data_IF_995996741886
#
_entry.id   IF_995996741886
#
_cell.length_a   1.000
_cell.length_b   1.000
_cell.length_c   1.000
_cell.angle_alpha   90.00
_cell.angle_beta   90.00
_cell.angle_gamma   90.00
#
_symmetry.space_group_name_H-M   'P 1'
#
loop_
_entity.id
_entity.type
_entity.pdbx_description
1 polymer ?
#
# COMPACT_ATOMS: atom_id res chain seq x y z
N UNK A 1 -7.09 14.62 9.16
CA UNK A 1 -7.48 13.70 7.89
C UNK A 1 -7.85 14.97 6.71
N UNK A 2 -8.61 15.66 6.83
CA UNK A 2 -9.04 16.66 6.39
C UNK A 2 -7.95 17.54 5.21
N UNK A 3 -6.90 17.79 5.88
CA UNK A 3 -5.98 18.32 5.42
C UNK A 3 -4.83 17.65 3.93
N UNK A 4 -5.21 16.32 4.29
CA UNK A 4 -4.72 14.69 3.68
C UNK A 4 -5.92 14.50 2.64
N UNK A 5 -6.92 14.74 2.87
CA UNK A 5 -8.61 14.03 2.19
C UNK A 5 -9.27 14.93 2.00
N UNK A 6 -9.31 16.12 1.61
CA UNK A 6 -9.74 17.29 1.52
C UNK A 6 -11.21 17.09 0.89
N UNK A 7 -11.80 15.93 0.33
CA UNK A 7 -12.66 16.01 -0.34
C UNK A 7 -13.57 14.76 -0.14
N UNK A 8 -12.94 14.20 1.22
CA UNK A 8 -13.70 12.72 2.04
C UNK A 8 -14.23 13.73 3.27
N UNK A 9 -14.83 13.06 3.70
CA UNK A 9 -16.09 12.82 4.83
C UNK A 9 -15.52 11.80 5.94
N UNK A 10 -15.37 12.13 7.16
CA UNK A 10 -14.81 10.71 8.27
C UNK A 10 -16.12 10.76 9.36
N UNK A 11 -16.22 9.41 9.98
CA UNK A 11 -16.95 9.45 11.10
C UNK A 11 -16.40 8.69 12.25
N UNK A 12 -16.19 9.22 12.98
CA UNK A 12 -15.46 8.41 13.98
C UNK A 12 -16.21 7.46 14.99
N UNK A 13 -15.80 6.52 14.88
CA UNK A 13 -16.63 4.85 15.55
C UNK A 13 -16.01 4.70 16.90
N UNK A 14 -15.00 5.04 17.12
CA UNK A 14 -14.67 4.50 18.77
C UNK A 14 -13.43 5.60 18.52
N UNK A 15 -13.09 5.34 20.28
CA UNK A 15 -11.44 5.95 20.39
C UNK A 15 -11.44 5.40 22.09
N UNK A 16 -9.70 5.10 22.38
CA UNK A 16 -9.77 4.60 23.73
C UNK A 16 -8.33 4.86 23.94
N UNK A 17 -8.11 4.89 24.91
CA UNK A 17 -6.71 5.10 25.59
C UNK A 17 -5.69 4.14 25.17
N UNK A 18 -4.70 4.22 25.32
CA UNK A 18 -3.77 3.29 24.92
C UNK A 18 -2.32 3.03 26.01
N UNK A 19 -1.97 2.01 26.44
CA UNK A 19 -0.51 1.85 27.02
C UNK A 19 0.51 1.34 26.27
N UNK A 20 1.80 1.91 26.38
CA UNK A 20 3.02 1.53 25.87
C UNK A 20 2.64 1.82 24.11
N UNK A 21 2.57 2.86 23.63
CA UNK A 21 1.98 2.84 22.24
C UNK A 21 3.51 2.54 21.51
N UNK A 22 3.32 2.56 20.03
CA UNK A 22 4.47 2.09 19.26
C UNK A 22 5.50 3.50 19.55
N UNK A 23 6.58 3.42 19.83
CA UNK A 23 7.57 4.22 19.70
C UNK A 23 8.74 3.56 18.35
N UNK A 24 9.70 4.34 18.47
CA UNK A 24 10.74 4.27 17.35
C UNK A 24 12.26 4.83 17.85
N UNK A 25 13.32 4.16 17.26
CA UNK A 25 14.35 5.31 17.35
C UNK A 25 14.77 4.60 18.73
N UNK A 26 15.65 6.09 19.29
CA UNK A 26 15.69 6.47 20.93
C UNK A 26 14.58 6.38 22.46
N UNK A 27 13.81 6.56 21.84
CA UNK A 27 12.91 7.11 22.50
C UNK A 27 12.44 5.61 22.51
N UNK A 28 11.59 5.83 24.56
CA UNK A 28 11.38 4.96 25.30
C UNK A 28 10.23 4.33 25.58
N UNK A 29 9.84 3.09 25.49
CA UNK A 29 8.71 2.31 25.29
C UNK A 29 7.91 2.70 26.24
N UNK A 30 6.69 2.86 27.00
CA UNK A 30 6.25 3.23 28.22
C UNK A 30 5.58 4.60 28.02
N UNK A 31 5.27 4.68 26.79
CA UNK A 31 3.72 6.23 26.55
C UNK A 31 2.68 5.44 26.62
N UNK A 32 1.97 6.63 26.81
CA UNK A 32 -0.25 6.24 26.91
C UNK A 32 -0.24 7.17 25.73
N UNK A 33 -0.92 7.10 24.92
CA UNK A 33 -1.58 7.56 23.72
C UNK A 33 -3.26 7.37 23.26
N UNK A 34 -3.69 7.52 22.13
CA UNK A 34 -5.19 7.09 21.67
C UNK A 34 -5.04 6.23 20.86
N UNK A 35 -6.21 6.19 20.22
CA UNK A 35 -6.61 5.00 19.34
C UNK A 35 -7.82 5.54 18.64
N UNK A 36 -7.86 6.33 17.69
CA UNK A 36 -9.56 6.01 17.11
C UNK A 36 -9.72 5.19 16.14
N UNK A 37 -10.88 4.68 15.71
CA UNK A 37 -11.03 4.02 14.56
C UNK A 37 -12.36 4.74 13.91
N UNK A 38 -11.97 4.96 12.88
CA UNK A 38 -12.94 5.87 11.97
C UNK A 38 -13.06 5.38 10.17
N UNK A 39 -14.40 5.70 9.88
CA UNK A 39 -15.01 5.42 8.58
C UNK A 39 -14.32 6.21 8.07
N UNK A 40 -14.42 6.25 6.58
CA UNK A 40 -14.61 7.08 5.51
C UNK A 40 -15.80 6.81 4.75
N UNK A 41 -16.85 7.56 4.80
CA UNK A 41 -18.26 7.90 4.06
C UNK A 41 -18.19 7.47 2.76
N UNK A 42 -17.28 8.06 2.14
CA UNK A 42 -16.92 7.82 0.92
C UNK A 42 -16.70 6.42 0.11
N UNK A 43 -15.50 5.99 0.74
CA UNK A 43 -14.99 5.25 0.21
C UNK A 43 -15.63 3.88 1.33
N UNK A 44 -16.35 4.08 2.43
CA UNK A 44 -16.65 2.93 3.36
C UNK A 44 -15.47 2.25 3.84
N UNK A 45 -14.59 2.36 4.05
CA UNK A 45 -12.69 2.07 4.42
C UNK A 45 -13.43 2.35 6.21
N UNK A 46 -12.77 1.27 7.01
CA UNK A 46 -12.74 1.32 8.13
C UNK A 46 -11.13 1.45 8.24
N UNK A 47 -10.30 2.22 9.68
CA UNK A 47 -9.05 2.33 9.44
C UNK A 47 -8.67 3.08 11.26
N UNK A 48 -7.65 2.87 11.30
CA UNK A 48 -7.44 3.47 12.32
C UNK A 48 -6.51 4.75 12.45
N UNK A 49 -6.44 5.77 13.09
CA UNK A 49 -5.44 6.51 13.51
C UNK A 49 -4.69 6.80 14.94
N UNK A 50 -3.42 6.50 15.51
CA UNK A 50 -3.04 6.40 16.71
C UNK A 50 -1.87 7.04 16.83
N UNK A 51 -1.94 7.70 18.19
CA UNK A 51 -0.55 7.89 18.18
C UNK A 51 0.56 7.61 18.55
N UNK A 52 1.73 8.31 18.10
CA UNK A 52 3.33 7.06 17.87
C UNK A 52 3.79 8.19 18.65
N UNK A 53 4.68 7.54 19.55
CA UNK A 53 5.96 8.43 20.12
C UNK A 53 7.69 7.96 19.38
N UNK A 54 7.93 9.43 18.43
CA UNK A 54 8.93 9.16 17.60
C UNK A 54 9.75 9.77 17.53
N UNK A 55 11.36 9.62 17.54
CA UNK A 55 12.68 10.28 17.59
C UNK A 55 12.66 11.29 16.18
N UNK A 56 13.48 12.45 16.70
CA UNK A 56 13.23 13.37 15.42
C UNK A 56 14.65 12.44 14.95
N UNK A 57 15.16 13.26 13.61
CA UNK A 57 16.72 13.49 12.89
C UNK A 57 17.78 13.81 14.34
N UNK A 58 17.14 14.89 15.12
CA UNK A 58 17.82 15.09 16.51
C UNK A 58 17.79 14.84 17.29
N UNK A 59 17.49 13.54 18.11
CA UNK A 59 17.31 12.51 19.24
C UNK A 59 16.28 13.72 19.58
N UNK A 60 15.39 13.77 19.39
CA UNK A 60 13.86 14.64 20.37
C UNK A 60 12.80 13.73 20.17
N UNK A 61 12.43 13.22 21.02
CA UNK A 61 11.33 12.60 20.98
C UNK A 61 10.11 13.07 20.79
N UNK A 62 8.94 12.76 20.28
CA UNK A 62 7.97 13.75 19.80
C UNK A 62 6.41 13.02 19.95
N UNK A 63 5.44 13.74 19.91
CA UNK A 63 4.46 12.47 19.52
C UNK A 63 3.74 12.80 18.10
N UNK A 64 3.58 11.80 17.14
CA UNK A 64 2.73 11.96 16.11
C UNK A 64 2.11 11.19 16.14
N UNK A 65 0.52 11.49 14.78
CA UNK A 65 -0.44 10.97 14.33
C UNK A 65 0.26 9.86 13.29
N UNK A 66 -0.35 8.59 13.45
CA UNK A 66 -0.08 7.68 12.28
C UNK A 66 -1.56 6.81 12.00
N UNK A 67 -1.95 7.35 10.56
CA UNK A 67 -3.31 6.16 9.80
C UNK A 67 -2.52 5.25 9.22
N UNK A 68 -3.57 4.66 9.21
CA UNK A 68 -3.28 3.29 8.14
C UNK A 68 -4.49 3.28 7.06
N UNK A 69 -5.20 4.54 6.52
CA UNK A 69 -5.90 4.80 5.98
C UNK A 69 -5.66 4.30 4.21
N UNK A 70 -4.81 4.77 3.76
CA UNK A 70 -4.17 4.49 2.31
C UNK A 70 -4.15 2.12 2.18
N UNK A 71 -3.48 1.92 3.27
CA UNK A 71 -3.58 0.04 3.40
C UNK A 71 -4.88 -0.18 3.95
N UNK A 72 -5.38 0.07 4.33
CA UNK A 72 -7.10 -0.23 5.06
C UNK A 72 -7.51 0.43 3.22
N UNK A 73 -7.58 1.16 2.39
CA UNK A 73 -7.93 0.89 1.41
C UNK A 73 -7.62 0.35 0.36
N UNK A 74 -6.88 -0.35 0.40
CA UNK A 74 -5.97 -0.91 -0.75
C UNK A 74 -6.51 -2.45 -0.32
N UNK A 75 -6.26 -2.82 0.89
CA UNK A 75 -6.75 -4.15 1.28
C UNK A 75 -8.51 -4.45 0.29
N UNK A 76 -8.76 -3.20 1.08
CA UNK A 76 -10.65 -3.25 0.02
C UNK A 76 -10.44 -3.54 -0.94
N UNK A 77 -9.58 -2.75 -1.64
CA UNK A 77 -9.72 -2.98 -3.31
C UNK A 77 -9.11 -4.25 -4.12
N UNK A 78 -8.53 -4.90 -3.11
CA UNK A 78 -8.13 -6.24 -3.27
C UNK A 78 -9.24 -6.82 -3.09
N UNK A 79 -9.61 -7.06 -2.09
CA UNK A 79 -10.65 -7.97 -1.92
C UNK A 79 -12.01 -7.36 -2.66
N UNK A 80 -12.25 -6.07 -3.14
CA UNK A 80 -13.19 -6.28 -4.29
C UNK A 80 -13.20 -6.51 -5.46
N UNK A 81 -11.40 -5.91 -6.19
CA UNK A 81 -11.22 -6.27 -7.34
C UNK A 81 -11.40 -8.00 -7.73
N UNK A 82 -11.41 -8.97 -6.23
CA UNK A 82 -11.82 -10.02 -6.32
C UNK A 82 -10.87 -11.39 -7.26
N UNK A 83 -9.44 -10.97 -7.83
CA UNK A 83 -8.46 -11.49 -8.07
C UNK A 83 -7.34 -12.64 -7.10
N UNK A 84 -8.30 -13.52 -7.04
CA UNK A 84 -7.32 -14.50 -5.56
C UNK A 84 -5.47 -14.70 -5.72
N UNK A 85 -5.01 -14.00 -6.71
CA UNK A 85 -3.62 -14.01 -7.59
C UNK A 85 -3.04 -12.87 -6.71
N UNK A 86 -4.23 -11.99 -6.72
CA UNK A 86 -3.35 -10.59 -6.19
C UNK A 86 -3.68 -10.37 -4.76
N UNK A 87 -2.89 -10.11 -3.38
CA UNK A 87 -2.45 -10.18 -1.98
C UNK A 87 -1.84 -8.78 -2.06
N UNK A 88 -2.18 -8.45 -0.55
CA UNK A 88 -1.56 -7.16 -0.15
C UNK A 88 0.41 -7.88 0.28
N UNK A 89 1.43 -7.17 0.07
CA UNK A 89 2.68 -7.58 0.61
C UNK A 89 2.46 -6.45 2.15
N UNK A 90 2.97 -7.03 3.09
CA UNK A 90 2.80 -6.74 4.36
C UNK A 90 4.40 -6.94 4.84
N UNK A 91 5.36 -6.82 3.85
CA UNK A 91 6.78 -6.95 4.20
C UNK A 91 7.49 -5.67 5.07
N UNK A 92 6.79 -4.79 4.72
CA UNK A 92 7.86 -3.60 5.65
C UNK A 92 7.00 -2.92 5.97
N UNK A 93 6.71 -2.49 7.76
CA UNK A 93 5.47 -1.81 8.27
C UNK A 93 5.82 -0.26 8.18
N UNK A 94 6.58 0.01 7.11
CA UNK A 94 6.69 1.69 7.46
C UNK A 94 6.47 2.25 5.65
N UNK A 95 5.96 1.14 5.19
CA UNK A 95 5.55 1.49 3.63
C UNK A 95 4.27 2.57 4.00
N UNK A 96 4.39 3.59 4.05
CA UNK A 96 3.24 4.58 3.36
C UNK A 96 2.16 4.25 2.39
N UNK A 97 2.85 3.57 1.58
CA UNK A 97 1.93 2.65 0.16
C UNK A 97 1.71 1.38 0.55
N UNK A 98 0.89 1.28 0.06
CA UNK A 98 -0.17 -0.38 0.34
C UNK A 98 0.50 -0.75 -1.34
N UNK A 99 1.48 -1.80 -0.94
CA UNK A 99 2.10 -2.20 -1.75
C UNK A 99 1.35 -4.18 -2.24
N UNK A 100 1.61 -4.37 -3.46
CA UNK A 100 0.61 -5.98 -3.79
C UNK A 100 1.53 -7.03 -3.85
N UNK A 101 1.21 -7.96 -3.33
CA UNK A 101 2.29 -9.21 -4.23
C UNK A 101 1.28 -10.18 -5.02
N UNK A 102 2.35 -10.35 -5.93
CA UNK A 102 1.82 -11.60 -6.53
C UNK A 102 3.09 -12.80 -6.78
N UNK A 103 2.22 -14.31 -7.30
CA UNK A 103 3.58 -15.12 -6.99
C UNK A 103 3.31 -15.84 -8.37
N UNK A 104 4.14 -15.78 -9.13
CA UNK A 104 4.61 -15.93 -10.61
C UNK A 104 4.06 -17.55 -11.23
N UNK A 105 3.57 -18.29 -10.00
CA UNK A 105 3.61 -19.69 -9.77
C UNK A 105 1.97 -20.09 -10.32
N UNK A 106 1.43 -18.68 -9.89
CA UNK A 106 -0.26 -18.76 -9.95
C UNK A 106 -0.44 -18.43 -11.53
N UNK A 107 0.47 -18.18 -12.34
CA UNK A 107 0.23 -17.73 -13.85
C UNK A 107 1.17 -18.61 -14.93
N UNK A 108 0.22 -18.85 -15.83
CA UNK A 108 0.78 -19.39 -17.06
C UNK A 108 1.63 -18.79 -18.26
N UNK A 109 1.65 -17.47 -17.75
CA UNK A 109 2.28 -16.55 -19.02
C UNK A 109 2.76 -15.02 -18.59
N UNK A 110 3.50 -14.51 -19.34
CA UNK A 110 3.83 -13.17 -18.73
C UNK A 110 2.74 -12.58 -19.13
N UNK A 111 1.63 -12.69 -20.41
CA UNK A 111 0.68 -11.79 -20.77
C UNK A 111 -0.60 -11.93 -19.51
N UNK A 112 -0.59 -13.05 -19.43
CA UNK A 112 -1.34 -12.91 -18.19
C UNK A 112 -1.15 -12.33 -16.70
N UNK A 113 0.31 -12.35 -16.50
CA UNK A 113 0.66 -11.68 -15.19
C UNK A 113 0.47 -10.03 -15.63
N UNK A 114 0.73 -9.86 -16.96
CA UNK A 114 0.74 -8.49 -17.14
C UNK A 114 -0.67 -7.87 -17.40
N UNK A 115 -2.04 -8.56 -18.09
CA UNK A 115 -3.12 -8.43 -18.10
C UNK A 115 -3.50 -7.89 -16.56
N UNK A 116 -3.19 -8.63 -15.40
CA UNK A 116 -3.96 -8.96 -13.87
C UNK A 116 -3.47 -7.38 -13.29
N UNK A 117 -2.24 -7.14 -13.61
CA UNK A 117 -1.66 -6.12 -12.77
C UNK A 117 -2.04 -4.72 -13.36
N UNK A 118 -2.36 -4.67 -15.09
CA UNK A 118 -2.80 -3.57 -15.37
C UNK A 118 -4.28 -3.49 -15.01
N UNK A 119 -5.07 -4.51 -14.98
CA UNK A 119 -6.47 -4.02 -15.10
C UNK A 119 -6.43 -3.84 -13.31
N UNK A 120 -5.44 -4.63 -12.57
CA UNK A 120 -6.08 -3.84 -11.16
C UNK A 120 -5.12 -2.58 -10.89
N UNK A 121 -4.32 -2.36 -11.73
CA UNK A 121 -3.59 -0.89 -11.67
C UNK A 121 -4.97 0.35 -11.93
N UNK A 122 -5.90 0.13 -13.30
CA UNK A 122 -6.69 0.93 -13.99
C UNK A 122 -7.78 0.90 -12.56
N UNK A 123 -8.47 -0.30 -12.53
CA UNK A 123 -9.14 -0.29 -11.22
C UNK A 123 -9.15 0.50 -9.91
N UNK A 124 -7.56 0.27 -9.23
CA UNK A 124 -6.96 0.88 -8.51
C UNK A 124 -7.21 2.42 -8.67
N UNK A 125 -6.76 2.89 -9.84
CA UNK A 125 -6.74 4.39 -10.29
C UNK A 125 -8.25 4.95 -10.36
N UNK A 126 -9.10 4.03 -10.77
CA UNK A 126 -10.63 4.32 -10.72
C UNK A 126 -11.37 4.39 -9.70
N UNK A 127 -10.59 4.37 -8.13
CA UNK A 127 -11.27 3.95 -7.31
C UNK A 127 -10.64 5.19 -6.20
N UNK A 128 -9.89 5.72 -6.62
CA UNK A 128 -8.60 6.67 -5.89
C UNK A 128 -9.41 8.62 -5.76
N UNK A 129 -10.70 8.68 -5.30
CA UNK A 129 -10.95 9.89 -5.25
C UNK A 129 -10.33 10.46 -4.01
N UNK A 130 -9.44 9.93 -3.09
CA UNK A 130 -8.74 10.37 -2.44
C UNK A 130 -7.01 10.66 -2.48
N UNK A 131 -6.64 10.14 -3.83
CA UNK A 131 -5.20 10.51 -3.82
C UNK A 131 -5.42 12.20 -4.95
N UNK A 132 -6.45 12.69 -4.70
CA UNK A 132 -6.61 13.83 -5.01
C UNK A 132 -5.75 14.74 -5.23
N UNK A 133 -5.01 15.95 -5.32
CA UNK A 133 -4.24 17.04 -5.49
C UNK A 133 -3.47 17.07 -4.30
N UNK A 134 -2.90 16.14 -3.47
CA UNK A 134 -2.02 16.16 -2.47
C UNK A 134 -0.65 15.91 -2.92
N UNK A 135 0.75 16.46 -2.84
CA UNK A 135 1.96 16.01 -3.75
C UNK A 135 2.28 14.76 -3.01
N UNK A 136 2.11 14.51 -1.41
CA UNK A 136 2.81 12.82 -1.07
C UNK A 136 1.89 11.92 -1.93
N UNK A 137 0.79 12.33 -2.00
CA UNK A 137 0.06 11.12 -2.25
C UNK A 137 0.23 11.07 -4.08
N UNK A 138 0.19 11.71 -4.53
CA UNK A 138 0.51 11.88 -6.08
C UNK A 138 1.79 11.00 -6.47
N UNK A 139 2.56 11.15 -5.41
CA UNK A 139 3.71 10.01 -5.50
C UNK A 139 3.85 8.95 -5.08
N UNK A 140 2.51 8.25 -4.15
CA UNK A 140 2.24 6.88 -4.18
C UNK A 140 2.18 6.05 -5.12
N UNK A 141 3.12 5.36 -5.30
CA UNK A 141 3.57 4.34 -6.45
C UNK A 141 2.63 3.51 -5.83
N UNK A 142 2.03 2.76 -6.36
CA UNK A 142 2.04 0.83 -6.07
C UNK A 142 2.83 -0.11 -6.56
N UNK A 143 3.62 -0.20 -6.14
CA UNK A 143 4.11 -1.41 -6.32
C UNK A 143 4.11 -3.07 -6.39
N UNK A 144 4.16 -3.53 -7.67
CA UNK A 144 3.95 -5.11 -7.34
C UNK A 144 5.21 -5.87 -6.71
N UNK A 145 5.04 -6.92 -5.50
CA UNK A 145 6.38 -7.14 -5.33
C UNK A 145 6.04 -8.68 -5.81
N UNK A 146 6.95 -8.97 -6.95
CA UNK A 146 6.89 -10.27 -7.71
C UNK A 146 7.74 -11.50 -6.71
N UNK A 147 6.82 -12.50 -6.59
CA UNK A 147 7.35 -14.02 -6.02
C UNK A 147 7.58 -14.98 -6.93
N UNK A 148 8.46 -15.72 -6.94
CA UNK A 148 8.32 -17.23 -7.23
C UNK A 148 8.27 -18.16 -6.32
N UNK A 149 7.37 -18.69 -5.92
CA UNK A 149 6.99 -19.43 -4.60
C UNK A 149 7.37 -19.09 -3.59
N UNK A 150 8.54 -18.92 -2.74
CA UNK A 150 9.10 -18.44 -1.60
C UNK A 150 9.99 -17.52 -1.89
N UNK A 151 11.00 -17.11 -3.11
CA UNK A 151 11.66 -16.23 -3.10
C UNK A 151 11.27 -14.74 -3.38
N UNK A 152 11.67 -14.02 -2.71
CA UNK A 152 11.70 -12.44 -3.41
C UNK A 152 12.00 -12.31 -4.85
N UNK A 153 11.79 -12.03 -6.15
CA UNK A 153 12.37 -11.81 -7.46
C UNK A 153 12.54 -10.30 -7.36
N UNK A 154 11.61 -9.16 -7.62
CA UNK A 154 12.27 -7.89 -7.79
C UNK A 154 10.39 -7.16 -7.50
N UNK A 155 10.50 -5.88 -7.33
CA UNK A 155 8.72 -5.06 -7.33
C UNK A 155 9.31 -4.27 -9.04
N UNK A 156 8.39 -4.12 -9.31
CA UNK A 156 7.72 -2.92 -10.61
C UNK A 156 6.50 -2.49 -9.90
N UNK A 157 6.75 -1.14 -10.63
CA UNK A 157 5.72 0.29 -10.22
C UNK A 157 5.03 0.28 -10.66
N UNK A 158 3.67 0.21 -10.82
CA UNK A 158 2.42 0.28 -10.86
C UNK A 158 1.77 1.53 -11.60
N UNK A 159 2.39 2.61 -10.51
CA UNK A 159 1.76 3.91 -10.77
C UNK A 159 2.96 4.93 -10.68
N UNK A 160 3.75 5.39 -11.57
CA UNK A 160 4.80 6.12 -11.27
C UNK A 160 4.66 7.54 -12.29
N UNK A 161 4.53 8.53 -11.60
CA UNK A 161 4.28 10.12 -11.91
C UNK A 161 5.99 10.34 -11.92
N UNK A 162 5.94 11.26 -13.93
CA UNK A 162 5.10 11.48 -14.57
C UNK A 162 5.18 10.56 -15.74
N UNK A 163 5.29 9.40 -15.35
CA UNK A 163 5.40 8.11 -16.48
C UNK A 163 3.99 7.37 -16.91
N UNK A 164 3.35 7.15 -17.69
CA UNK A 164 2.18 6.52 -18.46
C UNK A 164 2.90 4.94 -18.31
N UNK A 165 2.25 4.49 -16.95
CA UNK A 165 2.32 3.07 -17.33
C UNK A 165 1.12 2.29 -17.85
N UNK A 166 1.63 1.72 -19.39
CA UNK A 166 0.50 0.94 -20.32
C UNK A 166 0.71 -0.95 -19.95
N UNK A 167 -0.20 -1.15 -20.58
CA UNK A 167 -0.07 -3.11 -20.46
C UNK A 167 1.72 -3.28 -20.94
N UNK A 168 1.85 -2.89 -22.31
CA UNK A 168 3.13 -3.06 -22.63
C UNK A 168 4.46 -2.68 -21.87
N UNK A 169 4.56 -1.75 -21.25
CA UNK A 169 5.16 -1.54 -20.57
C UNK A 169 5.54 -2.29 -19.46
N UNK A 170 4.33 -3.09 -18.94
CA UNK A 170 4.30 -3.76 -17.67
C UNK A 170 5.14 -5.16 -18.11
N UNK A 171 4.58 -5.58 -19.59
CA UNK A 171 4.76 -6.64 -19.78
C UNK A 171 6.28 -6.92 -20.70
N UNK A 172 7.03 -5.48 -20.94
CA UNK A 172 8.46 -5.64 -21.02
C UNK A 172 9.22 -5.76 -19.71
N UNK A 173 8.55 -5.09 -19.02
CA UNK A 173 9.55 -4.96 -17.35
C UNK A 173 9.56 -6.13 -17.01
N UNK A 174 8.36 -7.33 -17.04
CA UNK A 174 7.91 -8.81 -16.13
C UNK A 174 9.30 -9.45 -17.10
N UNK A 175 9.24 -9.00 -18.13
CA UNK A 175 10.00 -10.29 -19.62
C UNK A 175 11.19 -9.97 -19.44
N UNK A 176 11.88 -8.68 -19.15
CA UNK A 176 13.13 -9.09 -18.42
C UNK A 176 13.25 -9.07 -17.13
N UNK A 177 12.76 -9.10 -16.34
CA UNK A 177 13.01 -9.56 -14.68
C UNK A 177 12.86 -11.21 -15.03
N UNK A 178 12.41 -11.65 -15.88
CA UNK A 178 11.63 -13.17 -16.28
C UNK A 178 13.24 -13.89 -16.80
N UNK A 179 13.52 -13.07 -17.54
CA UNK A 179 15.06 -13.42 -18.19
C UNK A 179 15.83 -13.37 -16.79
N UNK A 180 16.05 -12.30 -16.73
CA UNK A 180 17.37 -11.93 -15.62
C UNK A 180 17.96 -12.83 -14.41
N UNK A 181 16.28 -13.52 -13.86
CA UNK A 181 16.39 -14.06 -13.02
C UNK A 181 15.88 -15.32 -13.13
N UNK A 182 16.22 -15.89 -14.42
CA UNK A 182 15.42 -17.40 -14.96
C UNK A 182 14.42 -18.35 -14.40
N UNK A 183 13.32 -17.73 -14.26
CA UNK A 183 12.01 -17.87 -13.99
C UNK A 183 11.25 -18.22 -15.22
N UNK A 184 10.44 -19.62 -14.96
CA UNK A 184 9.66 -20.61 -15.65
C UNK A 184 8.36 -20.72 -14.89
N UNK A 185 7.81 -20.12 -15.86
CA UNK A 185 6.53 -20.28 -15.33
C UNK A 185 6.02 -21.95 -15.73
N UNK A 186 5.14 -22.19 -14.68
CA UNK A 186 4.26 -23.55 -15.19
C UNK A 186 3.56 -23.54 -15.91
N UNK A 187 3.92 -24.99 -16.96
CA UNK A 187 2.90 -25.41 -18.12
C UNK A 187 1.74 -25.62 -18.10
#
# INVERSE_FOLDING_TARGET
LKEYYPNESFEIVSGEKIDNIKSSGSCSDNKSGYRYTIVSNDTNVQFTIEDIYEASGYGTCYYSLYDNYAQAALEKYIADFNDSRISIYTGDPISFHGDIKIDSKDFKSIDEISSVLYNFKTYYESKQPFIGEQPFIKESSIDAFIWNSENFVSSISLSYFPREITLDSINQEITSLFVEHNITLPA
#
